data_IF_850699551784
#
_entry.id   IF_850699551784
#
_cell.length_a   1.000
_cell.length_b   1.000
_cell.length_c   1.000
_cell.angle_alpha   90.00
_cell.angle_beta   90.00
_cell.angle_gamma   90.00
#
_symmetry.space_group_name_H-M   'P 1'
#
loop_
_entity.id
_entity.type
_entity.pdbx_description
1 polymer ?
#
# COMPACT_ATOMS: atom_id res chain seq x y z
N UNK A 1 0.55 -29.24 49.48
CA UNK A 1 1.69 -28.25 49.65
C UNK A 1 3.16 -28.95 49.36
N UNK A 2 2.73 -29.24 47.76
CA UNK A 2 3.90 -28.48 47.08
C UNK A 2 5.82 -29.04 47.39
N UNK A 3 5.78 -29.94 46.58
CA UNK A 3 7.15 -30.37 46.54
C UNK A 3 7.73 -29.26 44.98
N UNK A 4 8.59 -28.68 45.54
CA UNK A 4 9.19 -27.50 44.94
C UNK A 4 10.48 -28.50 43.83
N UNK A 5 10.34 -28.87 42.69
CA UNK A 5 11.63 -29.45 42.22
C UNK A 5 12.23 -28.23 41.06
N UNK A 6 13.69 -28.52 41.38
CA UNK A 6 14.75 -26.89 40.89
C UNK A 6 14.61 -27.32 39.51
N UNK A 7 15.22 -25.66 39.09
CA UNK A 7 16.26 -25.81 38.29
C UNK A 7 16.28 -26.51 36.96
N UNK A 8 16.21 -25.22 35.91
CA UNK A 8 17.22 -24.87 34.93
C UNK A 8 17.43 -23.72 34.53
N UNK A 9 18.88 -23.16 35.01
CA UNK A 9 19.13 -22.34 34.43
C UNK A 9 19.44 -22.17 32.29
N UNK A 10 18.97 -20.92 32.29
CA UNK A 10 19.85 -20.52 30.93
C UNK A 10 20.55 -19.42 31.04
N UNK A 11 21.80 -19.10 30.74
CA UNK A 11 22.84 -18.32 30.52
C UNK A 11 22.56 -16.78 30.25
N UNK A 12 22.63 -15.73 30.66
CA UNK A 12 23.05 -14.01 30.26
C UNK A 12 23.68 -14.15 28.76
N UNK A 13 23.49 -14.00 27.57
CA UNK A 13 24.28 -13.51 26.21
C UNK A 13 23.70 -12.17 26.09
N UNK A 14 25.15 -11.01 26.97
CA UNK A 14 25.89 -10.00 27.37
C UNK A 14 25.41 -9.14 25.75
N UNK A 15 24.97 -8.04 25.33
CA UNK A 15 25.19 -7.26 24.25
C UNK A 15 25.80 -5.86 24.39
N UNK A 16 26.99 -5.74 24.73
CA UNK A 16 27.61 -4.11 24.57
C UNK A 16 28.19 -3.99 23.47
N UNK A 17 27.59 -2.76 22.80
CA UNK A 17 28.35 -1.73 22.17
C UNK A 17 28.32 -2.25 20.52
N UNK A 18 27.72 -1.24 19.47
CA UNK A 18 28.28 -0.50 18.25
C UNK A 18 27.23 0.74 18.50
N UNK A 19 27.96 1.90 19.23
CA UNK A 19 27.47 3.04 18.55
C UNK A 19 28.77 3.67 17.82
N UNK A 20 28.67 3.69 16.57
CA UNK A 20 28.96 4.63 15.74
C UNK A 20 28.08 6.11 14.92
N UNK A 21 28.13 6.92 15.67
CA UNK A 21 27.50 8.50 15.22
C UNK A 21 27.64 8.39 14.22
N UNK A 22 27.07 9.48 12.97
CA UNK A 22 26.83 10.83 12.77
C UNK A 22 26.50 11.28 11.89
N UNK A 23 25.46 12.10 12.50
CA UNK A 23 24.72 13.75 12.01
C UNK A 23 23.81 13.19 10.84
N UNK A 24 23.20 14.19 11.26
CA UNK A 24 22.32 14.96 10.36
C UNK A 24 21.30 14.74 8.73
N UNK A 25 20.29 14.99 9.45
CA UNK A 25 19.22 15.65 8.18
C UNK A 25 17.90 16.01 9.28
N UNK A 26 18.09 17.35 9.46
CA UNK A 26 17.15 18.15 9.66
C UNK A 26 17.39 19.29 8.18
N UNK A 27 15.74 18.57 7.82
CA UNK A 27 15.14 18.91 6.19
C UNK A 27 13.73 19.20 6.87
N UNK A 28 13.20 20.32 7.59
CA UNK A 28 12.92 21.89 6.74
C UNK A 28 11.24 21.21 6.88
N UNK A 29 10.28 21.48 7.57
CA UNK A 29 9.33 21.46 7.51
C UNK A 29 8.78 23.34 6.92
N UNK A 30 8.76 23.13 5.34
CA UNK A 30 8.58 24.39 4.81
C UNK A 30 7.18 24.18 3.86
N UNK A 31 6.08 25.28 5.07
CA UNK A 31 5.35 25.61 4.56
C UNK A 31 5.03 26.83 3.68
N UNK A 32 4.01 26.69 2.79
CA UNK A 32 4.01 28.01 1.48
C UNK A 32 4.52 27.29 0.83
N UNK A 33 3.68 26.63 -0.20
CA UNK A 33 2.89 27.37 -1.70
C UNK A 33 1.87 26.39 -2.54
N UNK A 34 1.07 26.40 -1.87
CA UNK A 34 -0.15 25.88 -2.80
C UNK A 34 -0.43 26.92 -3.80
N UNK A 35 0.34 27.10 -4.72
CA UNK A 35 -0.07 27.55 -6.18
C UNK A 35 -1.72 26.93 -7.13
N UNK A 36 -2.33 27.68 -6.12
CA UNK A 36 -3.96 27.09 -6.83
C UNK A 36 -4.19 28.16 -8.12
N UNK A 37 -2.69 28.01 -9.42
CA UNK A 37 -3.02 28.61 -10.25
C UNK A 37 -3.70 27.76 -11.27
N UNK A 38 -5.37 28.35 -11.24
CA UNK A 38 -5.71 28.13 -12.66
C UNK A 38 -5.38 28.42 -13.90
N UNK A 39 -4.54 27.91 -14.18
CA UNK A 39 -4.37 27.76 -15.59
C UNK A 39 -5.32 27.02 -16.89
N UNK A 40 -5.64 27.67 -17.30
CA UNK A 40 -6.99 26.98 -18.49
C UNK A 40 -5.24 27.07 -19.86
N UNK A 41 -4.34 25.51 -19.42
CA UNK A 41 -4.18 25.07 -20.41
C UNK A 41 -4.96 24.61 -21.29
N UNK A 42 -5.49 24.79 -22.37
CA UNK A 42 -6.01 24.18 -23.51
C UNK A 42 -5.33 23.25 -23.80
N UNK A 43 -5.98 21.67 -23.41
CA UNK A 43 -5.73 20.24 -23.67
C UNK A 43 -5.47 20.38 -24.98
N UNK A 44 -3.81 20.37 -25.81
CA UNK A 44 -3.88 19.83 -26.78
C UNK A 44 -5.19 19.32 -27.62
N UNK A 45 -5.67 20.01 -28.64
CA UNK A 45 -6.87 18.89 -29.45
C UNK A 45 -5.94 17.81 -29.91
N UNK A 46 -6.21 16.44 -29.34
CA UNK A 46 -5.71 15.38 -30.13
C UNK A 46 -5.70 15.13 -31.93
N UNK A 47 -4.59 14.81 -32.37
CA UNK A 47 -4.80 14.54 -33.94
C UNK A 47 -5.52 13.44 -34.21
N UNK A 48 -6.05 12.93 -35.10
CA UNK A 48 -7.00 12.40 -35.66
C UNK A 48 -6.52 10.93 -36.03
N UNK A 49 -6.15 10.02 -35.21
CA UNK A 49 -5.87 8.66 -35.31
C UNK A 49 -4.76 8.49 -33.58
N UNK A 50 -4.40 9.02 -32.79
CA UNK A 50 -3.59 8.81 -31.70
C UNK A 50 -4.60 8.49 -30.73
N UNK A 51 -4.05 7.14 -30.83
CA UNK A 51 -4.94 6.52 -29.91
C UNK A 51 -4.25 6.54 -28.31
N UNK A 52 -4.08 7.53 -27.29
CA UNK A 52 -3.42 7.30 -26.07
C UNK A 52 -4.13 6.97 -24.95
N UNK A 53 -4.76 5.95 -24.78
CA UNK A 53 -5.10 4.75 -24.08
C UNK A 53 -5.30 5.24 -22.27
N UNK A 54 -3.56 5.31 -21.82
CA UNK A 54 -3.64 6.06 -20.37
C UNK A 54 -4.60 7.62 -19.61
N UNK A 55 -4.98 8.33 -21.14
CA UNK A 55 -5.79 8.99 -21.15
C UNK A 55 -7.21 9.19 -21.12
N UNK A 56 -7.51 7.88 -21.28
CA UNK A 56 -9.14 7.66 -21.80
C UNK A 56 -9.43 7.43 -20.16
N UNK A 57 -10.26 7.99 -19.93
CA UNK A 57 -11.33 8.00 -18.33
C UNK A 57 -11.71 6.39 -17.91
N UNK A 58 -11.72 5.68 -19.14
CA UNK A 58 -12.38 4.40 -19.06
C UNK A 58 -11.30 3.26 -18.62
N UNK A 59 -10.00 3.23 -19.15
CA UNK A 59 -8.58 2.81 -19.01
C UNK A 59 -7.91 3.11 -17.51
N UNK A 60 -8.15 4.20 -17.20
CA UNK A 60 -7.85 5.38 -15.68
C UNK A 60 -8.60 4.16 -14.57
N UNK A 61 -9.84 4.12 -14.84
CA UNK A 61 -10.47 3.40 -13.71
C UNK A 61 -10.19 2.32 -13.50
N UNK A 62 -10.56 1.48 -15.04
CA UNK A 62 -9.63 -0.11 -15.05
C UNK A 62 -8.54 -0.20 -14.32
N UNK A 63 -7.76 0.41 -14.28
CA UNK A 63 -6.20 0.68 -14.11
C UNK A 63 -6.92 0.72 -12.49
N UNK A 64 -7.18 1.42 -11.97
CA UNK A 64 -7.30 1.82 -10.62
C UNK A 64 -8.45 0.46 -9.74
N UNK A 65 -9.42 -0.15 -10.66
CA UNK A 65 -9.71 -0.87 -9.84
C UNK A 65 -9.07 -2.20 -9.78
N UNK A 66 -8.72 -2.31 -11.05
CA UNK A 66 -6.98 -4.32 -10.81
C UNK A 66 -6.43 -3.54 -9.49
N UNK A 67 -5.57 -2.40 -9.27
CA UNK A 67 -4.79 -2.20 -8.23
C UNK A 67 -5.53 -1.91 -6.92
N UNK A 68 -6.38 -1.39 -6.92
CA UNK A 68 -7.63 -1.24 -5.78
C UNK A 68 -7.07 0.26 -5.47
N UNK A 69 -6.57 1.11 -6.14
CA UNK A 69 -6.74 2.34 -5.88
C UNK A 69 -7.87 3.03 -6.12
N UNK A 70 -7.87 3.96 -5.08
CA UNK A 70 -8.95 5.21 -5.04
C UNK A 70 -9.51 6.17 -6.74
N UNK A 71 -10.50 6.20 -6.60
CA UNK A 71 -10.49 6.35 -8.52
C UNK A 71 -11.82 7.62 -8.39
N UNK A 72 -12.18 8.18 -9.47
CA UNK A 72 -13.28 9.42 -9.70
C UNK A 72 -14.19 8.77 -10.88
N UNK A 73 -15.24 7.92 -10.65
CA UNK A 73 -15.96 7.19 -11.13
C UNK A 73 -16.63 8.81 -12.39
N UNK A 74 -17.69 7.76 -13.26
CA UNK A 74 -17.87 8.50 -14.42
C UNK A 74 -18.62 10.20 -14.36
N UNK A 75 -19.71 9.52 -12.94
CA UNK A 75 -20.34 10.01 -12.34
C UNK A 75 -19.67 11.11 -11.04
N UNK A 76 -18.34 11.52 -11.44
CA UNK A 76 -17.51 12.73 -10.58
C UNK A 76 -17.50 11.97 -9.18
N UNK A 77 -17.90 10.94 -8.78
CA UNK A 77 -17.86 10.56 -7.97
C UNK A 77 -16.85 10.36 -7.27
N UNK A 78 -16.36 10.28 -5.88
CA UNK A 78 -14.70 9.68 -5.39
C UNK A 78 -14.82 8.19 -4.92
N UNK A 79 -14.72 7.03 -5.29
CA UNK A 79 -14.36 5.71 -4.69
C UNK A 79 -13.06 5.74 -4.08
N UNK A 80 -13.18 5.31 -2.76
CA UNK A 80 -11.98 5.01 -1.90
C UNK A 80 -11.21 3.77 -2.34
N UNK A 81 -9.53 3.89 -1.72
CA UNK A 81 -9.26 2.70 -1.95
C UNK A 81 -9.56 1.56 -1.07
N UNK A 82 -9.34 0.45 -1.94
CA UNK A 82 -9.64 -0.85 -0.92
C UNK A 82 -8.41 -1.07 -0.10
N UNK A 83 -9.51 -1.64 1.29
CA UNK A 83 -8.58 -1.66 2.57
C UNK A 83 -8.91 -3.38 2.72
N UNK A 84 -8.07 -4.25 3.94
CA UNK A 84 -8.41 -5.20 4.28
C UNK A 84 -9.89 -4.90 5.33
N UNK A 85 -10.56 -5.32 5.05
CA UNK A 85 -12.33 -5.72 5.85
C UNK A 85 -11.76 -6.30 7.57
N UNK A 86 -12.76 -5.84 8.33
CA UNK A 86 -12.58 -6.59 9.76
C UNK A 86 -13.19 -8.05 9.68
N UNK A 87 -12.20 -8.53 10.37
CA UNK A 87 -11.96 -9.76 10.66
C UNK A 87 -13.41 -10.65 10.32
N UNK A 88 -13.08 -12.08 10.00
CA UNK A 88 -14.43 -13.10 10.13
C UNK A 88 -14.66 -13.28 11.18
N UNK A 89 -16.02 -13.46 11.14
CA UNK A 89 -16.25 -14.34 12.38
C UNK A 89 -16.76 -16.20 11.88
N UNK A 90 -15.67 -16.20 11.58
CA UNK A 90 -15.61 -17.72 10.77
C UNK A 90 -15.29 -18.87 12.30
N UNK A 91 -15.80 -19.68 12.52
CA UNK A 91 -15.31 -21.00 13.24
C UNK A 91 -13.78 -20.86 13.41
N UNK A 92 -13.29 -21.41 12.28
CA UNK A 92 -11.81 -21.73 11.89
C UNK A 92 -10.67 -20.33 13.30
N UNK A 93 -11.12 -19.08 13.18
CA UNK A 93 -10.43 -17.62 13.03
C UNK A 93 -9.20 -17.89 12.85
N UNK A 94 -9.21 -17.54 11.65
CA UNK A 94 -7.80 -17.70 10.44
C UNK A 94 -7.10 -16.30 10.96
N UNK A 95 -7.79 -14.98 11.38
CA UNK A 95 -7.26 -13.82 11.70
C UNK A 95 -6.21 -14.23 12.67
N UNK A 96 -6.71 -15.43 13.45
CA UNK A 96 -5.46 -15.77 14.84
C UNK A 96 -3.99 -16.29 14.80
N UNK A 97 -3.80 -16.39 13.46
CA UNK A 97 -2.92 -17.34 12.62
C UNK A 97 -2.00 -17.03 11.73
N UNK A 98 -2.78 -15.50 11.60
CA UNK A 98 -1.93 -14.59 10.17
C UNK A 98 -1.76 -13.37 11.11
N UNK A 99 -0.46 -12.95 10.95
CA UNK A 99 -0.41 -11.39 10.95
C UNK A 99 -0.92 -10.42 10.08
N UNK A 100 -1.67 -9.02 10.17
CA UNK A 100 -1.68 -8.40 9.65
C UNK A 100 -0.92 -7.87 8.76
N UNK A 101 0.99 -7.98 8.84
CA UNK A 101 1.84 -7.76 8.09
C UNK A 101 1.56 -9.09 6.68
N UNK A 102 1.42 -10.39 7.11
CA UNK A 102 1.03 -11.42 6.27
C UNK A 102 -0.03 -11.44 5.52
N UNK A 103 -1.36 -10.87 6.44
CA UNK A 103 -2.32 -10.57 5.61
C UNK A 103 -2.52 -9.55 4.06
N UNK A 104 -1.33 -8.23 4.64
CA UNK A 104 -1.20 -7.28 3.65
C UNK A 104 -0.40 -7.69 2.80
N UNK A 105 0.63 -8.71 2.87
CA UNK A 105 1.47 -8.64 2.02
C UNK A 105 0.60 -9.98 0.76
N UNK A 106 -0.63 -10.87 0.99
CA UNK A 106 -1.19 -11.97 0.51
C UNK A 106 -2.11 -10.57 -0.36
N UNK A 107 -2.71 -9.62 0.27
CA UNK A 107 -3.77 -8.82 -0.39
C UNK A 107 -2.84 -8.20 -1.36
N UNK A 108 -1.70 -7.43 -1.22
CA UNK A 108 -0.82 -6.74 -2.16
C UNK A 108 -0.88 -7.40 -3.35
N UNK A 109 -0.12 -9.17 -2.80
CA UNK A 109 0.72 -10.27 -3.96
C UNK A 109 -0.51 -10.31 -4.95
N UNK A 110 -1.77 -10.28 -4.51
CA UNK A 110 -2.87 -10.96 -4.92
C UNK A 110 -3.34 -9.59 -6.45
N UNK A 111 -3.22 -8.47 -5.69
CA UNK A 111 -3.46 -7.54 -6.94
C UNK A 111 -2.05 -7.20 -7.80
N UNK A 112 -1.04 -8.04 -7.42
CA UNK A 112 -0.15 -7.74 -8.41
C UNK A 112 0.11 -9.05 -9.86
N UNK A 113 -0.75 -10.05 -9.11
CA UNK A 113 -0.66 -11.10 -10.52
C UNK A 113 -1.41 -10.44 -11.34
N UNK A 114 -2.46 -10.03 -11.57
CA UNK A 114 -3.20 -9.51 -12.36
C UNK A 114 -3.11 -8.42 -13.57
N UNK A 115 -1.13 -7.97 -12.94
CA UNK A 115 -0.77 -7.44 -13.87
C UNK A 115 0.29 -8.33 -14.87
N UNK A 116 0.20 -9.61 -14.41
CA UNK A 116 1.28 -10.17 -15.26
C UNK A 116 0.60 -11.42 -16.49
N UNK A 117 -0.74 -11.33 -16.38
CA UNK A 117 -1.33 -12.30 -17.33
C UNK A 117 -1.38 -11.82 -18.67
N UNK A 118 -0.66 -11.99 -19.34
CA UNK A 118 -0.80 -11.34 -21.22
C UNK A 118 -0.47 -10.49 -21.72
N UNK A 119 1.17 -10.56 -21.62
CA UNK A 119 2.14 -10.25 -22.38
C UNK A 119 2.01 -11.60 -23.51
N UNK A 120 1.50 -11.91 -24.18
CA UNK A 120 1.41 -12.66 -25.15
C UNK A 120 2.30 -11.44 -26.52
N UNK A 121 4.05 -11.70 -26.54
CA UNK A 121 4.38 -11.54 -27.67
C UNK A 121 3.40 -11.73 -29.28
#
# INVERSE_FOLDING_TARGET
MEDTIGNQSVEEISIQQVEETVENAASNNASSAVPSTSSGSAMPRRRKGDKNPESYQACKIKKARVSGDSYVNYKGKQVNKVTSGPDCRCRMKCYSKITEDQKSLIFQSFRELETNQFSIN
#
